data_IF_717226635469
#
_entry.id   IF_717226635469
#
_cell.length_a   1.000
_cell.length_b   1.000
_cell.length_c   1.000
_cell.angle_alpha   90.00
_cell.angle_beta   90.00
_cell.angle_gamma   90.00
#
_symmetry.space_group_name_H-M   'P 1'
#
loop_
_entity.id
_entity.type
_entity.pdbx_description
1 polymer ?
#
# COMPACT_ATOMS: atom_id res chain seq x y z
N UNK A 1 54.84 22.54 22.37
CA UNK A 1 53.53 22.70 22.82
C UNK A 1 52.57 21.81 21.88
N UNK A 2 51.71 21.12 22.69
CA UNK A 2 50.63 20.24 21.74
C UNK A 2 49.30 21.11 21.28
N UNK A 3 48.70 21.38 20.48
CA UNK A 3 47.86 21.98 19.82
C UNK A 3 46.76 21.32 20.26
N UNK A 4 45.45 22.44 21.08
CA UNK A 4 44.46 22.10 21.78
C UNK A 4 43.64 22.12 20.71
N UNK A 5 43.10 20.73 20.23
CA UNK A 5 41.66 20.40 19.35
C UNK A 5 40.39 21.02 19.81
N UNK A 6 40.05 21.26 18.63
CA UNK A 6 38.82 22.53 18.62
C UNK A 6 37.50 21.57 19.59
N UNK A 7 36.99 22.13 20.08
CA UNK A 7 35.65 21.44 20.78
C UNK A 7 34.67 21.36 19.84
N UNK A 8 34.17 19.86 19.47
CA UNK A 8 32.97 19.46 18.43
C UNK A 8 31.59 20.00 19.13
N UNK A 9 31.06 20.91 18.34
CA UNK A 9 29.64 21.33 19.16
C UNK A 9 28.78 20.23 18.62
N UNK A 10 27.89 19.75 19.24
CA UNK A 10 26.93 19.09 18.58
C UNK A 10 25.91 19.95 18.35
N UNK A 11 25.34 20.05 17.40
CA UNK A 11 23.88 20.60 16.29
C UNK A 11 22.61 19.53 16.98
N UNK A 12 21.86 19.95 17.95
CA UNK A 12 20.91 19.18 18.23
C UNK A 12 20.26 19.45 17.61
N UNK A 13 20.16 17.88 16.62
CA UNK A 13 18.87 17.80 15.51
C UNK A 13 17.62 17.41 16.40
N UNK A 14 17.22 17.69 16.41
CA UNK A 14 15.47 18.01 16.96
C UNK A 14 15.02 18.24 15.65
N UNK A 15 15.15 17.01 15.08
CA UNK A 15 13.85 16.87 13.96
C UNK A 15 12.70 16.95 14.39
N UNK A 16 11.76 17.88 14.55
CA UNK A 16 10.40 17.65 14.65
C UNK A 16 9.89 15.96 13.79
N UNK A 17 9.11 14.91 14.83
CA UNK A 17 8.92 13.90 14.25
C UNK A 17 7.77 14.57 13.32
N UNK A 18 7.63 15.22 11.82
CA UNK A 18 7.08 14.82 10.88
C UNK A 18 5.89 13.51 11.39
N UNK A 19 5.01 13.91 11.57
CA UNK A 19 3.68 12.83 11.89
C UNK A 19 4.07 11.38 10.57
N UNK A 20 4.65 10.35 11.14
CA UNK A 20 5.26 9.46 10.46
C UNK A 20 3.84 8.61 9.67
N UNK A 21 3.49 9.06 8.74
CA UNK A 21 1.98 8.65 8.26
C UNK A 21 1.83 7.17 8.08
N UNK A 22 1.24 6.23 9.09
CA UNK A 22 1.85 5.08 9.57
C UNK A 22 1.40 4.23 8.52
N UNK A 23 1.88 2.74 8.51
CA UNK A 23 1.68 2.31 7.01
C UNK A 23 0.08 1.92 7.39
N UNK A 24 -0.70 1.77 6.25
CA UNK A 24 -1.87 1.70 6.32
C UNK A 24 -2.47 0.35 5.80
N UNK A 25 -1.57 -0.12 5.09
CA UNK A 25 -1.40 -1.85 4.36
C UNK A 25 -0.11 -2.20 4.05
N UNK A 26 0.54 -3.40 4.49
CA UNK A 26 1.13 -4.61 4.15
C UNK A 26 1.12 -5.11 2.90
N UNK A 27 1.87 -5.37 1.66
CA UNK A 27 1.95 -6.25 0.56
C UNK A 27 2.83 -6.98 1.14
N UNK A 28 2.69 -8.41 0.89
CA UNK A 28 3.19 -9.67 0.79
C UNK A 28 3.15 -10.37 0.32
N UNK A 29 3.82 -11.68 -0.34
CA UNK A 29 3.25 -13.07 -0.92
C UNK A 29 3.49 -13.84 -0.25
N UNK A 30 2.96 -15.21 -0.35
CA UNK A 30 2.55 -16.15 0.30
C UNK A 30 2.59 -17.18 -0.53
N UNK A 31 3.75 -17.99 0.02
CA UNK A 31 3.75 -19.49 -0.30
C UNK A 31 5.14 -19.39 -1.53
N UNK A 32 5.77 -20.07 -2.19
CA UNK A 32 6.68 -20.31 -3.25
C UNK A 32 5.80 -19.58 -4.68
N UNK A 33 6.30 -18.74 -4.92
CA UNK A 33 6.17 -17.79 -5.85
C UNK A 33 7.34 -17.56 -6.84
N UNK A 34 7.31 -17.90 -8.39
CA UNK A 34 8.04 -17.25 -9.36
C UNK A 34 8.46 -15.61 -9.29
N UNK A 35 9.79 -15.23 -9.93
CA UNK A 35 10.45 -14.18 -10.09
C UNK A 35 9.77 -12.70 -10.64
N UNK A 36 9.07 -13.34 -12.14
CA UNK A 36 8.17 -12.44 -12.21
C UNK A 36 6.60 -11.86 -11.69
N UNK A 37 6.47 -12.46 -10.57
CA UNK A 37 5.08 -12.63 -9.44
C UNK A 37 5.56 -11.55 -8.44
N UNK A 38 7.16 -11.69 -7.99
CA UNK A 38 7.68 -11.08 -7.12
C UNK A 38 7.91 -9.77 -7.60
N UNK A 39 8.46 -9.64 -8.79
CA UNK A 39 8.29 -8.18 -9.36
C UNK A 39 6.59 -7.53 -9.12
N UNK A 40 5.60 -8.20 -9.33
CA UNK A 40 4.77 -7.37 -9.28
C UNK A 40 4.21 -7.49 -8.08
N UNK A 41 4.97 -8.05 -6.81
CA UNK A 41 4.49 -7.54 -5.20
C UNK A 41 5.16 -6.57 -5.25
N UNK A 42 6.33 -6.32 -5.62
CA UNK A 42 6.95 -4.84 -5.71
C UNK A 42 6.38 -3.28 -5.81
N UNK A 43 5.62 -3.75 -7.07
CA UNK A 43 5.15 -2.74 -8.32
C UNK A 43 4.11 -2.33 -7.32
N UNK A 44 3.18 -3.58 -6.55
CA UNK A 44 2.20 -3.41 -5.80
C UNK A 44 2.15 -2.49 -4.38
N UNK A 45 3.52 -2.89 -4.05
CA UNK A 45 4.06 -1.78 -2.97
C UNK A 45 4.26 -0.26 -3.49
N UNK A 46 5.00 -0.16 -4.82
CA UNK A 46 5.01 1.08 -5.01
C UNK A 46 4.24 2.01 -5.86
N UNK A 47 2.11 1.13 -6.05
CA UNK A 47 1.36 1.57 -6.11
C UNK A 47 0.99 2.27 -4.99
N UNK A 48 0.87 1.89 -4.00
CA UNK A 48 -0.17 1.61 -2.55
C UNK A 48 1.49 2.61 -1.32
N UNK A 49 2.66 2.98 -1.71
CA UNK A 49 3.15 4.25 -1.18
C UNK A 49 2.51 5.52 -1.24
N UNK A 50 2.81 6.32 -0.14
CA UNK A 50 3.77 5.79 0.95
C UNK A 50 2.87 5.27 2.44
N UNK A 51 1.79 5.05 1.87
CA UNK A 51 0.94 4.13 3.19
C UNK A 51 1.26 2.76 3.14
N UNK A 52 2.17 1.97 2.66
CA UNK A 52 2.77 1.01 2.27
C UNK A 52 4.44 0.71 2.32
N UNK A 53 5.21 0.36 2.93
CA UNK A 53 6.90 -0.11 3.01
C UNK A 53 7.42 -0.44 1.84
N UNK A 54 8.04 -0.02 1.40
CA UNK A 54 8.71 -0.70 0.47
C UNK A 54 9.37 -1.44 0.46
N UNK A 55 10.65 -1.12 1.64
CA UNK A 55 11.46 -1.83 1.91
C UNK A 55 10.92 -3.45 2.59
N UNK A 56 9.77 -3.41 2.78
CA UNK A 56 9.49 -4.70 3.36
C UNK A 56 9.98 -6.10 2.78
N UNK A 57 11.00 -6.55 3.41
CA UNK A 57 11.60 -8.06 3.24
C UNK A 57 10.90 -8.77 3.75
N UNK A 58 10.08 -9.82 3.09
CA UNK A 58 9.21 -11.10 3.03
C UNK A 58 10.88 -12.40 3.22
N UNK A 59 10.87 -12.98 4.54
CA UNK A 59 11.24 -14.24 4.41
C UNK A 59 10.68 -15.47 3.34
N UNK A 60 11.57 -15.85 2.93
CA UNK A 60 10.69 -16.99 2.50
C UNK A 60 9.99 -18.28 3.25
N UNK A 61 9.80 -18.32 4.87
CA UNK A 61 9.79 -18.94 5.38
C UNK A 61 8.91 -18.34 6.38
N UNK A 62 8.53 -17.38 5.85
CA UNK A 62 7.47 -16.50 6.95
C UNK A 62 5.60 -17.15 7.47
N UNK A 63 5.93 -17.09 8.57
CA UNK A 63 4.29 -17.93 8.53
C UNK A 63 3.77 -16.54 8.26
N UNK A 64 2.24 -16.91 8.47
CA UNK A 64 1.34 -16.13 8.42
C UNK A 64 0.81 -15.32 9.62
N UNK A 65 1.14 -16.46 10.91
CA UNK A 65 1.23 -15.63 12.21
C UNK A 65 2.34 -14.75 12.54
N UNK A 66 2.93 -14.81 12.07
CA UNK A 66 4.12 -14.15 12.38
C UNK A 66 4.06 -12.70 11.48
N UNK A 67 3.28 -12.62 10.17
CA UNK A 67 2.76 -11.63 9.49
C UNK A 67 1.76 -10.83 10.07
N UNK A 68 0.86 -11.53 10.61
CA UNK A 68 0.17 -10.81 11.29
C UNK A 68 0.54 -10.14 12.95
N UNK A 69 1.37 -11.19 13.76
CA UNK A 69 1.48 -10.25 14.35
C UNK A 69 2.98 -9.15 14.93
N UNK A 70 3.26 -8.48 13.14
CA UNK A 70 4.17 -8.21 12.65
C UNK A 70 2.97 -6.66 12.26
N UNK A 71 2.00 -7.04 11.51
CA UNK A 71 0.84 -6.05 10.98
C UNK A 71 0.39 -5.65 12.19
N UNK A 72 0.10 -6.39 13.21
CA UNK A 72 -0.59 -5.81 14.91
C UNK A 72 0.72 -4.93 15.45
N UNK A 73 2.16 -5.36 15.50
CA UNK A 73 3.05 -4.62 15.62
C UNK A 73 2.88 -2.75 14.93
N UNK A 74 3.16 -2.70 13.99
CA UNK A 74 2.67 -1.66 12.77
C UNK A 74 1.45 -1.10 12.85
N UNK A 75 0.42 -1.25 13.42
CA UNK A 75 -0.95 -1.19 13.29
C UNK A 75 -1.61 -1.07 12.51
N UNK A 76 -1.35 -2.19 11.26
CA UNK A 76 -1.80 -1.85 10.09
C UNK A 76 -3.10 -2.63 9.66
N UNK A 77 -3.80 -1.37 9.21
CA UNK A 77 -5.24 -1.97 8.89
C UNK A 77 -5.47 -3.35 8.33
N UNK A 78 -4.60 -2.94 6.73
CA UNK A 78 -5.01 -4.07 5.62
C UNK A 78 -3.51 -5.00 5.60
N UNK A 79 -3.90 -6.25 5.09
CA UNK A 79 -2.77 -6.78 4.64
C UNK A 79 -3.11 -7.33 2.93
N UNK A 80 -2.06 -7.21 2.64
CA UNK A 80 -2.66 -7.92 0.69
C UNK A 80 -1.46 -8.94 0.99
N UNK A 81 -2.00 -9.89 -0.33
CA UNK A 81 -1.42 -11.51 -0.29
C UNK A 81 -1.61 -11.73 -1.52
N UNK A 82 -0.20 -11.71 -2.02
CA UNK A 82 0.15 -12.46 -3.97
C UNK A 82 0.08 -13.83 -3.45
N UNK A 83 -0.50 -14.78 -4.01
CA UNK A 83 -0.21 -15.89 -4.00
C UNK A 83 -0.38 -17.18 -5.34
N UNK A 84 0.46 -18.04 -5.29
CA UNK A 84 0.33 -18.69 -6.34
C UNK A 84 -0.17 -20.31 -6.25
N UNK A 85 -0.82 -21.25 -6.38
CA UNK A 85 -1.25 -22.46 -6.29
C UNK A 85 -1.05 -22.93 -7.87
N UNK A 86 -1.12 -24.41 -8.15
CA UNK A 86 -0.95 -25.30 -8.73
C UNK A 86 -2.35 -24.43 -10.17
N UNK A 87 -3.23 -23.78 -9.69
CA UNK A 87 -4.32 -24.36 -10.47
C UNK A 87 -4.54 -22.52 -10.81
N UNK A 88 -3.88 -21.34 -10.53
CA UNK A 88 -3.99 -20.12 -10.63
C UNK A 88 -3.15 -19.38 -9.90
N UNK A 89 -3.09 -17.97 -9.89
CA UNK A 89 -2.59 -16.88 -8.76
C UNK A 89 -3.63 -16.38 -8.20
N UNK A 90 -3.41 -16.10 -7.27
CA UNK A 90 -4.63 -15.24 -6.29
C UNK A 90 -3.69 -13.90 -5.85
N UNK A 91 -5.01 -12.89 -5.73
CA UNK A 91 -4.64 -11.54 -4.78
C UNK A 91 -5.25 -11.81 -3.37
N UNK A 92 -5.22 -12.01 -2.24
CA UNK A 92 -5.92 -12.01 -1.22
C UNK A 92 -5.27 -10.76 -0.36
N UNK A 93 -7.00 -9.81 -0.14
CA UNK A 93 -7.21 -9.05 0.74
C UNK A 93 -7.18 -9.54 1.64
N UNK A 94 -6.99 -8.93 3.34
CA UNK A 94 -7.41 -9.03 4.82
C UNK A 94 -7.43 -7.88 5.19
N UNK A 95 -8.21 -7.29 5.65
CA UNK A 95 -9.09 -6.57 6.83
C UNK A 95 -8.27 -6.79 8.03
N UNK A 96 -7.56 -6.41 9.01
CA UNK A 96 -6.96 -6.61 10.53
C UNK A 96 -7.86 -6.07 10.86
N UNK A 97 -8.08 -6.58 12.35
CA UNK A 97 -7.21 -7.48 13.20
C UNK A 97 -8.56 -9.01 12.89
N UNK A 98 -9.68 -8.47 12.30
CA UNK A 98 -10.16 -9.56 12.38
C UNK A 98 -11.23 -10.57 11.00
N UNK A 99 -10.56 -10.07 9.95
CA UNK A 99 -10.72 -10.73 8.43
C UNK A 99 -12.17 -9.51 8.50
N UNK A 100 -13.06 -9.47 7.46
CA UNK A 100 -13.21 -10.56 5.79
C UNK A 100 -11.56 -10.76 5.37
N UNK A 101 -11.31 -12.02 4.38
CA UNK A 101 -10.43 -11.85 3.43
C UNK A 101 -10.96 -12.32 2.36
N UNK A 102 -10.66 -11.26 1.21
CA UNK A 102 -11.51 -11.39 -0.13
C UNK A 102 -10.08 -11.89 -0.99
N UNK A 103 -10.78 -12.78 -1.61
CA UNK A 103 -9.56 -13.44 -2.35
C UNK A 103 -10.21 -13.58 -3.70
N UNK A 104 -9.42 -12.61 -4.62
CA UNK A 104 -9.12 -12.02 -6.10
C UNK A 104 -8.72 -13.37 -7.14
N UNK A 105 -8.82 -13.93 -7.97
CA UNK A 105 -8.19 -14.62 -9.10
C UNK A 105 -7.59 -13.86 -9.64
N UNK A 106 -6.09 -13.35 -10.10
CA UNK A 106 -6.15 -12.82 -11.25
C UNK A 106 -6.04 -13.67 -12.50
N UNK A 107 -6.27 -12.95 -13.30
CA UNK A 107 -6.52 -13.06 -14.65
C UNK A 107 -5.43 -13.11 -15.45
N UNK A 108 -5.21 -11.74 -15.29
CA UNK A 108 -4.15 -11.29 -16.25
C UNK A 108 -3.75 -9.68 -15.98
N UNK A 109 -2.18 -10.03 -16.03
CA UNK A 109 -1.00 -9.11 -15.48
C UNK A 109 -0.21 -8.24 -16.34
N UNK A 110 -0.02 -6.99 -16.11
CA UNK A 110 1.31 -7.00 -16.95
C UNK A 110 2.50 -5.96 -16.09
N UNK A 111 3.18 -5.70 -16.28
CA UNK A 111 4.48 -5.15 -15.10
C UNK A 111 4.43 -3.69 -15.88
N UNK A 112 4.78 -2.61 -14.89
CA UNK A 112 4.76 -1.83 -15.11
C UNK A 112 6.25 -1.13 -15.86
N UNK A 113 6.84 -2.48 -16.28
CA UNK A 113 8.30 -2.36 -17.33
C UNK A 113 7.43 -2.70 -18.48
N UNK A 114 6.72 -3.38 -18.80
CA UNK A 114 6.20 -3.94 -19.90
C UNK A 114 4.96 -2.96 -20.30
N UNK A 115 4.16 -2.24 -19.43
CA UNK A 115 3.39 -1.02 -19.66
C UNK A 115 3.86 0.33 -20.30
N UNK A 116 5.27 0.31 -20.06
CA UNK A 116 6.13 1.20 -20.29
C UNK A 116 6.59 1.25 -21.71
N UNK A 117 7.09 0.09 -21.75
CA UNK A 117 7.50 -0.07 -23.44
C UNK A 117 6.66 -0.05 -24.89
N UNK A 118 5.33 -0.30 -24.17
CA UNK A 118 4.00 -0.62 -24.83
C UNK A 118 3.82 0.78 -25.22
N UNK A 119 4.36 1.94 -24.54
CA UNK A 119 3.70 3.02 -24.98
C UNK A 119 4.48 4.28 -25.73
N UNK A 120 4.10 4.48 -26.72
CA UNK A 120 4.75 5.27 -27.90
C UNK A 120 5.64 6.68 -27.27
N UNK A 121 5.01 7.27 -26.32
CA UNK A 121 5.65 8.25 -25.51
C UNK A 121 5.74 8.26 -23.77
N UNK A 122 6.75 7.30 -23.47
CA UNK A 122 6.77 6.76 -22.29
C UNK A 122 7.01 8.34 -21.66
N UNK A 123 6.47 8.50 -20.55
CA UNK A 123 6.84 9.92 -19.81
C UNK A 123 8.52 9.65 -18.94
N UNK A 124 8.95 10.32 -19.11
CA UNK A 124 10.55 10.51 -18.47
C UNK A 124 10.45 11.14 -17.22
N UNK A 125 9.32 11.72 -16.61
CA UNK A 125 8.95 12.28 -15.55
C UNK A 125 9.42 10.99 -14.10
N UNK A 126 10.01 11.45 -13.44
CA UNK A 126 9.66 10.61 -12.36
C UNK A 126 8.84 10.85 -11.35
N UNK A 127 8.00 9.36 -11.06
CA UNK A 127 6.64 9.76 -10.58
C UNK A 127 7.07 10.46 -8.86
N UNK A 128 6.51 11.37 -8.73
CA UNK A 128 6.58 11.50 -6.90
C UNK A 128 5.89 10.94 -6.35
N UNK A 129 6.46 9.71 -6.02
CA UNK A 129 5.41 8.57 -5.32
C UNK A 129 5.26 8.90 -3.47
N UNK A 130 6.28 10.39 -2.95
CA UNK A 130 5.73 10.61 -1.78
C UNK A 130 3.97 10.99 -1.58
N UNK A 131 3.32 11.42 -2.76
CA UNK A 131 1.92 11.61 -2.20
C UNK A 131 1.14 10.42 -2.66
N UNK A 132 -0.02 10.14 -1.65
CA UNK A 132 -0.64 8.43 -1.84
C UNK A 132 -1.42 9.22 -2.77
N UNK A 133 -2.24 7.87 -3.70
CA UNK A 133 -2.67 7.51 -4.65
C UNK A 133 -3.92 7.63 -4.61
N UNK A 134 -5.09 8.49 -5.17
CA UNK A 134 -6.53 8.48 -5.31
C UNK A 134 -7.22 7.42 -5.68
N UNK A 135 -8.00 7.05 -5.13
CA UNK A 135 -8.68 5.36 -5.19
C UNK A 135 -10.31 6.04 -6.48
N UNK A 136 -10.22 5.86 -7.64
CA UNK A 136 -11.14 5.69 -8.23
C UNK A 136 -12.13 4.94 -8.47
N UNK A 137 -13.28 4.76 -8.11
CA UNK A 137 -13.61 2.96 -8.61
C UNK A 137 -14.88 2.99 -9.44
N UNK A 138 -15.65 1.95 -10.08
CA UNK A 138 -16.42 2.78 -11.04
C UNK A 138 -17.20 1.30 -10.81
N UNK A 139 -18.65 0.87 -10.31
CA UNK A 139 -19.77 -0.64 -10.56
C UNK A 139 -18.91 -1.73 -9.41
N UNK A 140 -18.24 -1.16 -8.44
CA UNK A 140 -17.96 -2.11 -7.26
C UNK A 140 -18.98 -1.59 -6.27
N UNK A 141 -19.49 -2.67 -5.64
CA UNK A 141 -20.49 -2.52 -4.81
C UNK A 141 -20.11 -3.85 -3.65
N UNK A 142 -20.88 -3.66 -2.73
CA UNK A 142 -20.51 -4.49 -1.44
C UNK A 142 -19.29 -4.60 -0.96
N UNK A 143 -19.08 -5.71 -0.06
CA UNK A 143 -18.03 -5.87 0.60
C UNK A 143 -16.46 -5.26 0.21
N UNK A 144 -16.48 -6.08 -1.53
CA UNK A 144 -14.58 -5.25 -2.13
C UNK A 144 -14.35 -4.19 -1.95
N UNK A 145 -15.65 -3.02 -2.21
CA UNK A 145 -15.30 -1.58 -2.01
C UNK A 145 -15.25 -1.32 -0.66
N UNK A 146 -15.48 -2.13 0.31
CA UNK A 146 -15.38 -1.52 1.65
C UNK A 146 -13.76 -1.98 2.26
N UNK A 147 -13.12 -2.55 1.06
CA UNK A 147 -12.11 -2.95 1.84
C UNK A 147 -10.89 -2.30 0.85
N UNK A 148 -11.50 -1.63 -0.66
CA UNK A 148 -10.58 -0.84 -1.46
C UNK A 148 -10.43 0.51 -0.80
N UNK A 149 -11.78 1.07 -0.45
CA UNK A 149 -11.70 2.19 0.86
C UNK A 149 -10.90 2.36 2.32
N UNK A 150 -10.90 0.79 2.87
CA UNK A 150 -9.99 1.02 4.08
C UNK A 150 -8.22 0.77 3.53
N UNK A 151 -8.35 0.50 1.92
CA UNK A 151 -6.43 0.17 1.94
C UNK A 151 -5.98 1.71 1.00
N UNK A 152 -7.06 2.50 0.69
CA UNK A 152 -6.58 3.80 0.07
C UNK A 152 -7.02 4.60 1.13
N UNK A 153 -6.64 5.62 1.31
CA UNK A 153 -6.69 7.03 2.47
C UNK A 153 -8.38 7.51 1.75
N UNK A 154 -9.00 7.64 2.73
CA UNK A 154 -10.43 8.63 2.47
C UNK A 154 -10.42 9.49 1.72
N UNK A 155 -10.93 10.24 1.52
CA UNK A 155 -10.65 11.40 0.17
C UNK A 155 -11.98 12.08 0.71
N UNK A 156 -11.79 13.44 1.26
CA UNK A 156 -13.22 14.42 1.85
C UNK A 156 -12.79 15.97 0.75
N UNK A 157 -13.55 15.54 -0.55
CA UNK A 157 -13.87 17.00 -1.22
C UNK A 157 -13.37 18.09 -0.49
N UNK A 158 -13.67 18.78 0.40
CA UNK A 158 -13.37 19.89 1.12
C UNK A 158 -12.30 20.04 1.85
N UNK A 159 -10.88 18.85 2.20
CA UNK A 159 -9.99 19.15 2.54
C UNK A 159 -8.85 18.90 1.00
N UNK A 160 -8.54 18.43 0.64
CA UNK A 160 -8.03 18.02 -0.37
C UNK A 160 -7.17 19.01 -1.29
N UNK A 161 -5.90 18.77 -0.78
CA UNK A 161 -4.73 19.95 -1.42
C UNK A 161 -4.55 19.43 -2.55
N UNK A 162 -5.05 20.15 -3.84
CA UNK A 162 -4.79 19.54 -5.62
C UNK A 162 -3.06 18.98 -5.92
N UNK A 163 -2.42 19.89 -4.82
CA UNK A 163 -0.73 19.88 -5.02
C UNK A 163 -0.36 18.05 -4.98
N UNK A 164 -0.90 17.48 -3.62
CA UNK A 164 -1.06 16.44 -3.43
C UNK A 164 -1.50 15.00 -4.50
N UNK A 165 -2.51 15.63 -5.16
CA UNK A 165 -3.30 14.70 -6.01
C UNK A 165 -2.61 14.48 -7.25
N UNK A 166 -1.60 13.98 -7.38
CA UNK A 166 -0.37 13.48 -8.27
C UNK A 166 -0.95 11.92 -9.09
N UNK A 167 -0.95 10.88 -8.23
CA UNK A 167 -1.29 9.82 -8.84
C UNK A 167 -3.03 9.36 -8.37
N UNK A 168 -3.64 8.34 -9.64
CA UNK A 168 -4.76 7.95 -9.69
C UNK A 168 -4.91 6.65 -9.49
N UNK A 169 -5.28 5.46 -8.70
CA UNK A 169 -5.50 4.30 -8.92
C UNK A 169 -7.08 4.05 -9.46
N UNK A 170 -7.53 3.69 -10.45
CA UNK A 170 -8.55 3.37 -11.17
C UNK A 170 -9.02 1.47 -10.92
N UNK A 171 -10.45 1.52 -10.83
CA UNK A 171 -10.65 0.06 -10.37
C UNK A 171 -12.32 0.04 -10.82
N UNK A 172 -12.19 -0.51 -12.46
CA UNK A 172 -12.97 -0.65 -13.20
C UNK A 172 -13.69 -1.92 -13.32
N UNK A 173 -15.17 -2.02 -12.77
CA UNK A 173 -15.71 -3.43 -12.68
C UNK A 173 -16.47 -3.60 -14.65
N UNK A 174 -15.98 -4.52 -15.64
CA UNK A 174 -16.06 -4.69 -16.63
C UNK A 174 -16.74 -6.05 -16.64
N UNK A 175 -18.02 -6.59 -16.37
CA UNK A 175 -19.01 -7.84 -16.54
C UNK A 175 -17.70 -8.74 -15.61
N UNK A 176 -17.90 -8.20 -13.98
CA UNK A 176 -17.39 -9.06 -13.05
C UNK A 176 -16.14 -9.21 -13.35
N UNK A 177 -15.41 -8.80 -14.40
CA UNK A 177 -13.63 -8.41 -13.59
C UNK A 177 -13.32 -7.06 -13.61
N UNK A 178 -12.25 -7.12 -12.38
CA UNK A 178 -12.13 -5.81 -12.02
C UNK A 178 -11.01 -5.37 -12.57
N UNK A 179 -11.15 -4.73 -13.47
CA UNK A 179 -9.74 -4.01 -14.40
C UNK A 179 -9.16 -2.78 -12.77
N UNK A 180 -7.81 -3.66 -12.50
CA UNK A 180 -7.16 -2.48 -12.03
C UNK A 180 -5.82 -1.38 -12.80
N UNK A 181 -5.45 -0.16 -12.97
CA UNK A 181 -5.09 0.80 -13.79
C UNK A 181 -4.53 1.91 -12.87
N UNK A 182 -3.16 2.06 -13.10
CA UNK A 182 -2.86 2.89 -12.33
C UNK A 182 -2.26 4.24 -13.10
N UNK A 183 -2.09 5.51 -12.55
CA UNK A 183 -2.07 6.51 -13.83
C UNK A 183 -1.17 7.78 -12.72
N UNK A 184 -0.44 8.29 -13.08
CA UNK A 184 -0.21 9.35 -13.11
C UNK A 184 -1.07 10.88 -13.30
N UNK A 185 -1.42 11.86 -13.14
CA UNK A 185 -2.27 13.01 -13.16
C UNK A 185 -1.14 13.76 -13.93
N UNK A 186 -0.86 14.64 -15.22
CA UNK A 186 -0.49 15.65 -15.47
C UNK A 186 -1.06 16.92 -15.45
N UNK A 187 -1.41 18.31 -14.62
CA UNK A 187 -1.58 19.07 -14.96
C UNK A 187 -1.57 20.01 -16.01
N UNK A 188 -2.31 20.65 -16.70
CA UNK A 188 -2.13 21.30 -17.94
C UNK A 188 -2.69 22.85 -17.50
N UNK A 189 -2.00 23.80 -17.26
CA UNK A 189 -3.25 25.40 -17.62
C UNK A 189 -3.42 25.21 -18.72
N UNK A 190 -4.76 25.40 -19.00
CA UNK A 190 -6.02 25.83 -19.55
C UNK A 190 -6.11 27.62 -19.63
N UNK A 191 -6.70 28.36 -20.50
CA UNK A 191 -6.89 29.21 -20.78
C UNK A 191 -5.57 30.96 -20.97
N UNK A 192 -4.26 30.36 -20.92
CA UNK A 192 -3.07 30.79 -20.69
C UNK A 192 -2.22 30.86 -22.10
N UNK A 193 -2.45 31.51 -23.07
CA UNK A 193 -1.37 31.65 -24.30
C UNK A 193 0.06 31.14 -23.77
N UNK A 194 0.27 30.85 -25.71
CA UNK A 194 1.43 29.96 -25.53
C UNK A 194 2.86 30.69 -25.09
N UNK A 195 2.45 31.87 -24.94
CA UNK A 195 3.65 33.27 -24.62
C UNK A 195 3.39 33.07 -23.46
N UNK A 196 2.31 33.76 -22.52
CA UNK A 196 2.65 33.86 -21.24
C UNK A 196 2.88 32.21 -20.56
N UNK A 197 2.61 31.22 -20.62
CA UNK A 197 3.39 29.72 -20.65
C UNK A 197 4.71 30.33 -21.11
N UNK A 198 5.53 30.55 -21.57
CA UNK A 198 6.75 31.07 -21.85
C UNK A 198 7.13 32.27 -20.74
N UNK A 199 6.97 32.87 -20.76
CA UNK A 199 7.00 33.57 -19.45
C UNK A 199 7.13 33.52 -18.11
N UNK A 200 5.96 32.63 -17.93
CA UNK A 200 5.23 31.83 -16.59
C UNK A 200 6.83 30.12 -16.26
N UNK A 201 7.30 30.54 -17.55
CA UNK A 201 8.47 29.28 -17.25
C UNK A 201 9.86 30.11 -17.11
N UNK A 202 10.14 30.86 -17.09
CA UNK A 202 11.24 31.91 -17.10
C UNK A 202 11.93 31.67 -18.62
N UNK A 203 11.24 32.03 -19.42
CA UNK A 203 11.69 31.59 -20.89
C UNK A 203 11.11 32.89 -21.91
N UNK A 204 12.15 34.44 -21.17
CA UNK A 204 11.97 35.38 -22.01
C UNK A 204 12.28 35.60 -23.09
N UNK A 205 11.57 35.53 -23.75
CA UNK A 205 12.43 35.91 -25.73
C UNK A 205 12.75 37.29 -25.84
N UNK A 206 13.49 37.29 -26.80
CA UNK A 206 14.23 39.09 -26.95
C UNK A 206 13.23 39.83 -27.34
N UNK A 207 13.13 40.68 -26.24
CA UNK A 207 11.99 41.71 -26.91
C UNK A 207 12.24 43.02 -27.76
N UNK A 208 13.67 43.23 -27.94
CA UNK A 208 14.00 44.18 -28.53
C UNK A 208 13.38 44.32 -30.16
N UNK A 209 12.45 43.53 -30.53
CA UNK A 209 12.02 43.07 -32.14
C UNK A 209 10.46 43.72 -31.74
N UNK A 210 10.13 44.00 -30.56
CA UNK A 210 8.88 44.44 -30.49
C UNK A 210 8.28 45.63 -29.45
N UNK A 211 7.53 46.57 -29.93
CA UNK A 211 7.63 47.87 -29.33
C UNK A 211 6.54 47.67 -28.52
N UNK A 212 5.69 46.47 -27.94
CA UNK A 212 4.89 46.65 -26.57
C UNK A 212 4.97 45.54 -26.24
N UNK A 213 4.42 45.02 -25.24
CA UNK A 213 4.23 43.97 -24.80
C UNK A 213 2.66 42.91 -25.31
N UNK A 214 1.77 44.26 -25.68
CA UNK A 214 0.81 43.40 -26.29
C UNK A 214 0.99 43.52 -27.82
N UNK A 215 1.65 43.61 -28.42
CA UNK A 215 1.53 42.68 -29.81
C UNK A 215 2.57 42.12 -29.96
N UNK A 216 3.24 41.38 -29.33
CA UNK A 216 4.19 40.35 -28.92
C UNK A 216 2.80 39.10 -28.59
N UNK A 217 2.27 39.84 -27.38
CA UNK A 217 0.72 38.41 -26.85
C UNK A 217 -0.58 38.10 -28.01
N UNK A 218 -0.28 39.38 -29.06
CA UNK A 218 -0.98 38.66 -30.64
C UNK A 218 -0.79 38.01 -31.33
N UNK A 219 0.80 38.81 -31.56
CA UNK A 219 1.08 38.22 -32.65
C UNK A 219 1.78 36.18 -32.30
N UNK A 220 2.01 35.70 -31.01
CA UNK A 220 2.25 34.63 -30.56
C UNK A 220 0.80 33.69 -30.43
N UNK A 221 -0.41 34.06 -30.97
CA UNK A 221 -1.38 32.71 -31.36
C UNK A 221 -1.59 32.71 -32.63
N UNK A 222 -0.45 32.97 -33.48
CA UNK A 222 -0.12 32.38 -34.77
C UNK A 222 0.57 31.35 -35.06
N UNK A 223 1.35 30.27 -33.82
CA UNK A 223 2.14 29.48 -34.35
C UNK A 223 1.39 27.76 -33.83
N UNK A 224 1.25 27.31 -34.92
CA UNK A 224 0.88 26.02 -35.17
C UNK A 224 -0.86 25.88 -34.58
N UNK A 225 -2.06 25.79 -35.41
CA UNK A 225 -2.96 25.16 -35.06
C UNK A 225 -3.02 23.47 -35.27
N UNK A 226 -3.20 22.53 -34.43
CA UNK A 226 -3.51 21.05 -34.49
C UNK A 226 -3.83 20.77 -33.46
N UNK A 227 -5.21 21.27 -33.06
CA UNK A 227 -6.45 20.55 -32.18
C UNK A 227 -7.25 21.14 -31.84
N UNK A 228 -8.58 21.05 -32.44
CA UNK A 228 -9.37 22.29 -31.79
C UNK A 228 -9.73 22.32 -30.56
N UNK A 229 -9.59 23.74 -29.82
CA UNK A 229 -10.66 24.52 -29.17
C UNK A 229 -10.65 25.45 -29.45
N UNK A 230 -11.96 26.33 -29.55
CA UNK A 230 -12.61 27.62 -29.62
C UNK A 230 -11.96 27.97 -28.14
N UNK A 231 -11.30 28.89 -28.29
CA UNK A 231 -11.14 30.00 -27.06
C UNK A 231 -11.79 30.94 -26.92
N UNK A 232 -13.73 30.50 -26.46
CA UNK A 232 -13.96 31.66 -25.66
C UNK A 232 -13.55 31.93 -24.80
N UNK A 233 -13.35 33.39 -24.42
CA UNK A 233 -12.64 34.12 -23.54
C UNK A 233 -13.92 34.42 -22.52
N UNK A 234 -14.23 33.52 -21.76
CA UNK A 234 -15.18 33.61 -20.38
C UNK A 234 -14.55 32.81 -19.16
N UNK A 235 -14.43 33.78 -18.07
CA UNK A 235 -14.33 33.29 -16.75
C UNK A 235 -12.66 33.02 -16.33
N UNK A 236 -12.02 33.96 -15.60
CA UNK A 236 -10.83 34.16 -15.25
C UNK A 236 -10.60 33.17 -13.45
N UNK A 237 -11.00 31.85 -13.91
CA UNK A 237 -10.29 30.88 -13.39
C UNK A 237 -9.00 30.40 -14.23
N UNK A 238 -8.23 29.87 -13.17
CA UNK A 238 -7.32 29.35 -14.36
C UNK A 238 -7.66 28.08 -14.52
N UNK A 239 -8.70 27.32 -15.72
CA UNK A 239 -9.10 26.21 -15.94
C UNK A 239 -8.02 25.43 -16.45
N UNK A 240 -7.77 24.00 -15.42
CA UNK A 240 -6.25 23.10 -15.57
C UNK A 240 -7.06 22.16 -16.36
N UNK A 241 -6.55 21.85 -17.58
CA UNK A 241 -6.59 20.55 -18.03
C UNK A 241 -5.99 19.45 -17.27
N UNK A 242 -6.82 17.91 -17.65
CA UNK A 242 -6.05 16.81 -16.73
C UNK A 242 -5.45 16.14 -18.04
N UNK A 243 -4.03 15.41 -17.97
CA UNK A 243 -3.36 14.49 -18.67
C UNK A 243 -3.20 13.50 -18.06
N UNK A 244 -3.69 12.04 -17.96
CA UNK A 244 -3.34 11.01 -17.29
C UNK A 244 -2.17 10.26 -18.28
N UNK A 245 -1.30 9.77 -17.76
CA UNK A 245 -0.45 8.88 -18.24
C UNK A 245 -0.09 7.82 -17.12
N UNK A 246 -0.18 6.46 -18.26
CA UNK A 246 -0.15 5.09 -17.59
C UNK A 246 1.00 4.83 -16.55
N UNK A 247 1.52 4.86 -15.60
CA UNK A 247 2.29 3.89 -14.63
C UNK A 247 2.59 2.29 -14.82
N UNK A 248 1.64 1.94 -14.76
CA UNK A 248 1.50 0.16 -14.17
C UNK A 248 1.20 0.05 -12.77
N UNK A 249 1.38 -1.08 -12.58
CA UNK A 249 0.71 -2.53 -13.24
C UNK A 249 -0.55 -2.75 -13.62
N UNK A 250 -0.80 -3.38 -14.83
CA UNK A 250 -2.34 -3.57 -15.29
C UNK A 250 -2.64 -4.76 -14.66
N UNK A 251 -3.68 -4.76 -14.23
CA UNK A 251 -4.04 -6.33 -13.63
C UNK A 251 -5.79 -6.27 -13.91
N UNK A 252 -6.50 -7.59 -14.40
CA UNK A 252 -7.47 -7.89 -14.41
C UNK A 252 -7.80 -9.24 -13.44
N UNK A 253 -8.75 -8.57 -12.24
CA UNK A 253 -9.19 -9.42 -11.08
C UNK A 253 -10.60 -10.31 -11.50
N UNK A 254 -10.51 -11.29 -10.89
CA UNK A 254 -12.31 -11.69 -10.75
C UNK A 254 -12.65 -12.04 -9.48
N UNK A 255 -13.17 -12.16 -8.89
CA UNK A 255 -13.99 -12.13 -7.65
C UNK A 255 -14.09 -13.52 -7.38
N UNK A 256 -13.21 -14.38 -6.42
CA UNK A 256 -13.25 -15.86 -6.56
C UNK A 256 -13.92 -16.47 -4.93
N UNK A 257 -13.66 -15.70 -4.13
CA UNK A 257 -13.72 -16.11 -2.95
C UNK A 257 -13.79 -15.25 -1.53
N UNK A 258 -15.22 -15.24 -1.03
CA UNK A 258 -15.24 -14.20 0.36
C UNK A 258 -15.20 -15.36 1.68
N UNK A 259 -14.22 -15.25 2.58
CA UNK A 259 -13.83 -15.69 3.63
C UNK A 259 -14.31 -15.29 5.12
N UNK A 260 -15.03 -15.60 6.33
CA UNK A 260 -14.57 -14.72 7.42
C UNK A 260 -13.26 -14.92 8.08
N UNK A 261 -12.88 -14.15 9.16
CA UNK A 261 -11.38 -14.44 9.49
C UNK A 261 -10.47 -14.17 8.61
N UNK A 262 -9.03 -14.19 9.22
CA UNK A 262 -7.54 -14.50 8.23
C UNK A 262 -7.56 -15.76 7.37
N UNK A 263 -7.62 -15.70 5.90
CA UNK A 263 -7.50 -16.82 5.43
C UNK A 263 -7.49 -17.83 5.78
N UNK A 264 -8.46 -18.76 6.43
CA UNK A 264 -8.83 -19.97 6.59
C UNK A 264 -10.11 -19.82 8.04
N UNK A 265 -11.45 -18.58 7.93
CA UNK A 265 -12.66 -18.93 8.21
C UNK A 265 -13.70 -19.05 7.75
N UNK A 266 -15.04 -18.97 7.83
CA UNK A 266 -15.82 -19.82 6.86
C UNK A 266 -16.24 -19.40 5.72
N UNK A 267 -16.75 -19.96 4.74
CA UNK A 267 -16.50 -19.52 3.85
C UNK A 267 -17.98 -18.78 3.34
N UNK A 268 -18.46 -17.29 3.10
CA UNK A 268 -19.51 -16.68 2.95
C UNK A 268 -19.92 -16.67 1.22
N UNK A 269 -19.01 -16.62 0.42
CA UNK A 269 -19.38 -16.58 -1.11
C UNK A 269 -17.98 -17.44 -1.56
N UNK A 270 -18.47 -18.24 -2.65
CA UNK A 270 -17.51 -18.64 -3.69
C UNK A 270 -18.23 -18.72 -5.25
N UNK A 271 -17.09 -18.38 -6.40
CA UNK A 271 -18.18 -18.06 -7.78
C UNK A 271 -18.35 -19.29 -8.29
N UNK A 272 -17.75 -20.36 -8.21
CA UNK A 272 -17.94 -21.99 -8.65
C UNK A 272 -18.52 -23.01 -7.56
N UNK A 273 -18.78 -22.91 -6.37
CA UNK A 273 -19.19 -23.64 -5.82
C UNK A 273 -20.38 -23.02 -5.05
N UNK A 274 -21.55 -23.50 -5.11
CA UNK A 274 -22.42 -22.46 -4.31
C UNK A 274 -22.83 -23.86 -3.28
N UNK A 275 -22.65 -23.91 -1.99
CA UNK A 275 -23.13 -24.77 -1.15
C UNK A 275 -24.67 -24.34 -0.77
N UNK A 276 -25.39 -25.98 -0.69
CA UNK A 276 -26.85 -25.16 -0.28
C UNK A 276 -26.81 -24.97 1.60
N UNK A 277 -27.40 -24.45 2.15
CA UNK A 277 -27.76 -23.65 2.76
C UNK A 277 -27.82 -24.61 4.00
N UNK A 278 -28.33 -26.18 3.92
CA UNK A 278 -28.53 -27.07 5.16
C UNK A 278 -26.66 -27.26 5.40
N UNK A 279 -25.95 -27.74 4.37
CA UNK A 279 -24.53 -28.12 4.12
C UNK A 279 -23.65 -26.87 5.19
N UNK A 280 -24.20 -25.67 4.48
CA UNK A 280 -23.38 -24.19 5.12
C UNK A 280 -23.77 -24.05 6.50
N UNK A 281 -24.72 -24.35 7.03
CA UNK A 281 -25.20 -24.49 8.17
C UNK A 281 -24.12 -25.24 9.10
N UNK A 282 -24.13 -26.57 8.54
CA UNK A 282 -23.50 -28.11 9.49
C UNK A 282 -21.68 -26.87 9.07
N UNK A 283 -21.19 -26.79 8.14
CA UNK A 283 -19.71 -26.40 8.22
C UNK A 283 -19.40 -25.27 9.25
N UNK A 284 -20.86 -24.03 8.97
CA UNK A 284 -20.41 -22.99 10.62
C UNK A 284 -20.08 -23.93 11.55
N UNK A 285 -21.41 -24.95 11.59
CA UNK A 285 -21.39 -26.33 13.27
C UNK A 285 -20.06 -26.30 13.39
N UNK A 286 -19.35 -27.26 12.88
CA UNK A 286 -17.96 -28.06 12.89
C UNK A 286 -17.05 -26.98 13.03
N UNK A 287 -17.55 -25.62 11.91
CA UNK A 287 -15.75 -24.77 12.30
C UNK A 287 -15.58 -24.19 13.83
N UNK A 288 -17.25 -23.68 14.14
CA UNK A 288 -17.39 -23.15 15.60
C UNK A 288 -17.09 -24.34 16.49
N UNK A 289 -17.19 -25.43 16.92
CA UNK A 289 -16.57 -26.91 17.84
C UNK A 289 -15.57 -26.69 17.63
N UNK A 290 -14.83 -26.70 15.88
CA UNK A 290 -13.22 -26.63 16.17
C UNK A 290 -12.51 -25.51 16.47
N UNK A 291 -13.10 -24.18 16.92
CA UNK A 291 -12.84 -22.83 17.23
C UNK A 291 -12.77 -22.99 19.14
N UNK A 292 -14.10 -23.60 19.73
CA UNK A 292 -13.86 -23.57 20.74
C UNK A 292 -12.97 -25.00 21.52
N UNK A 293 -12.83 -26.15 20.80
CA UNK A 293 -11.84 -27.04 21.03
C UNK A 293 -10.84 -26.85 20.75
N UNK A 294 -9.99 -25.53 20.02
CA UNK A 294 -8.90 -24.84 19.86
C UNK A 294 -8.19 -24.30 21.13
N UNK A 295 -9.47 -23.27 21.83
CA UNK A 295 -9.62 -21.98 22.36
C UNK A 295 -9.66 -23.05 23.76
N UNK A 296 -9.67 -23.74 24.13
CA UNK A 296 -10.13 -25.01 25.38
C UNK A 296 -8.48 -25.61 25.60
N UNK A 297 -7.78 -26.22 24.18
CA UNK A 297 -6.64 -26.26 24.12
C UNK A 297 -6.09 -25.33 24.35
N UNK A 298 -5.88 -24.01 24.09
CA UNK A 298 -5.21 -22.62 24.14
C UNK A 298 -4.94 -22.19 25.52
N UNK A 299 -6.18 -22.58 26.15
CA UNK A 299 -6.26 -22.36 28.27
C UNK A 299 -5.22 -23.60 28.68
N UNK A 300 -5.70 -24.46 28.18
CA UNK A 300 -4.61 -25.58 28.71
C UNK A 300 -3.33 -25.47 28.59
N UNK A 301 -2.99 -24.96 27.76
CA UNK A 301 -1.88 -24.93 27.29
C UNK A 301 -0.71 -23.97 27.94
N UNK A 302 -1.93 -22.73 27.67
CA UNK A 302 -1.63 -21.51 29.17
C UNK A 302 -1.21 -22.14 30.26
N UNK A 303 -2.22 -23.02 30.99
CA UNK A 303 -2.09 -23.11 32.31
C UNK A 303 -0.72 -24.22 32.90
N UNK A 304 -0.60 -24.63 31.38
CA UNK A 304 0.48 -25.58 31.62
C UNK A 304 2.57 -25.33 31.35
N UNK A 305 2.28 -24.04 31.02
CA UNK A 305 3.04 -23.08 30.73
C UNK A 305 3.54 -22.44 31.74
N UNK A 306 2.57 -22.07 32.35
CA UNK A 306 2.26 -21.37 33.88
C UNK A 306 3.31 -21.79 35.07
N UNK A 307 2.74 -23.28 34.95
CA UNK A 307 2.64 -24.09 36.33
C UNK A 307 4.46 -24.49 35.61
N UNK A 308 4.72 -24.75 34.47
CA UNK A 308 6.62 -24.52 34.05
C UNK A 308 6.87 -23.62 34.58
N UNK A 309 6.52 -22.21 34.67
CA UNK A 309 7.33 -21.12 34.85
C UNK A 309 7.68 -20.99 36.43
N UNK A 310 6.45 -21.26 37.15
CA UNK A 310 6.52 -21.24 38.39
C UNK A 310 7.24 -22.13 38.90
N UNK A 311 7.36 -23.82 38.13
CA UNK A 311 8.40 -24.99 39.15
C UNK A 311 9.55 -24.45 38.57
N UNK A 312 9.73 -23.59 37.74
CA UNK A 312 11.27 -23.42 37.10
C UNK A 312 11.97 -22.05 38.18
N UNK A 313 10.63 -21.20 38.80
CA UNK A 313 11.19 -20.11 39.68
C UNK A 313 11.32 -20.69 40.50
N UNK A 314 10.02 -21.88 41.31
CA UNK A 314 11.24 -22.51 42.88
C UNK A 314 11.95 -23.34 42.75
N UNK A 315 12.24 -24.14 41.89
CA UNK A 315 13.85 -24.38 41.39
C UNK A 315 15.13 -23.27 41.68
N UNK A 316 14.75 -22.83 40.92
CA UNK A 316 15.93 -21.39 40.70
C UNK A 316 16.12 -20.50 42.42
N UNK A 317 14.92 -20.31 43.31
CA UNK A 317 14.46 -19.83 44.65
C UNK A 317 15.61 -21.04 45.58
N UNK A 318 15.22 -22.34 44.83
CA UNK A 318 16.02 -23.23 45.88
C UNK A 318 17.47 -23.59 45.97
N UNK A 319 17.43 -23.65 44.90
CA UNK A 319 19.25 -23.13 43.93
C UNK A 319 19.72 -21.98 44.85
N UNK A 320 19.45 -21.12 44.52
CA UNK A 320 20.10 -19.90 45.47
C UNK A 320 20.99 -19.82 46.86
N UNK A 321 20.21 -20.16 47.92
CA UNK A 321 20.73 -20.59 49.00
C UNK A 321 21.80 -21.72 49.20
N UNK A 322 21.47 -22.64 48.71
CA UNK A 322 23.04 -23.71 47.98
C UNK A 322 24.11 -23.13 47.03
N UNK A 323 24.05 -22.58 46.55
CA UNK A 323 24.83 -21.33 45.65
C UNK A 323 25.67 -20.37 46.43
N UNK A 324 24.69 -19.52 47.70
CA UNK A 324 25.61 -18.52 48.66
C UNK A 324 26.53 -19.98 49.75
N UNK A 325 25.92 -20.52 50.00
CA UNK A 325 26.24 -21.68 51.34
C UNK A 325 27.95 -22.04 50.40
N UNK A 326 28.04 -22.55 49.15
CA UNK A 326 29.39 -22.85 48.56
C UNK A 326 30.23 -21.26 48.44
N UNK A 327 29.84 -20.22 47.94
CA UNK A 327 30.79 -19.57 48.16
C UNK A 327 31.43 -19.13 49.40
N UNK A 328 30.48 -18.74 50.43
CA UNK A 328 30.88 -18.63 52.43
C UNK A 328 31.68 -19.82 52.34
N UNK A 329 31.69 -21.02 51.70
CA UNK A 329 32.91 -21.87 52.17
C UNK A 329 33.70 -21.54 50.89
N UNK A 330 34.13 -21.36 50.44
CA UNK A 330 35.24 -20.98 49.46
C UNK A 330 35.82 -19.56 49.56
N UNK A 331 35.24 -18.75 50.48
CA UNK A 331 36.00 -17.57 51.45
C UNK A 331 36.36 -17.47 52.53
N UNK A 332 36.14 -18.80 52.94
CA UNK A 332 36.88 -19.53 54.32
C UNK A 332 38.01 -20.20 54.34
N UNK A 333 38.11 -20.97 52.98
CA UNK A 333 39.39 -21.52 52.79
C UNK A 333 40.86 -20.72 52.27
N UNK A 334 40.85 -19.72 51.98
CA UNK A 334 41.75 -18.65 51.81
C UNK A 334 42.24 -17.70 53.00
#
# INVERSE_FOLDING_TARGET
>A
MPRRGRRRTKHRTHKEDDDEEKPVTIVSRRGKIGPILKHLVSELRIVLYPNCPLDFKESSKSNLKDLINMANEFEVNNMLFVTCTKNSTYLKAVKLPNGPTISFKILEYTLSSDVRASLKKASRLQPDFKSSPILIMRGVDGLPNNLFKSIFPTLDVSEIKLKKCKRVVLIDNQDDTLQMRHYLIKTRPTGISQSLKKIAKNQIPNLNQFNSVSEWLENSGNASESEGEEATVSDQSSKLSLRLVELGPRMSLKLHKIEEGICGGNVLYHSLIHKDPKAAKEAERILKEKKELKEMRKKIQEENVERKKQQKLARKKSKEPRKRRKLNTEDEEN
#
